data_IF_372346639018
#
_entry.id   IF_372346639018
#
_cell.length_a   1.000
_cell.length_b   1.000
_cell.length_c   1.000
_cell.angle_alpha   90.00
_cell.angle_beta   90.00
_cell.angle_gamma   90.00
#
_symmetry.space_group_name_H-M   'P 1'
#
loop_
_entity.id
_entity.type
_entity.pdbx_description
1 polymer ?
#
# COMPACT_ATOMS: atom_id res chain seq x y z
N UNK A 1 -9.27 28.94 3.26
CA UNK A 1 -9.31 27.98 4.00
C UNK A 1 -9.54 27.19 5.27
N UNK A 2 -10.41 26.24 5.11
CA UNK A 2 -10.94 26.22 6.32
C UNK A 2 -9.77 24.89 7.46
N UNK A 3 -9.83 26.25 8.05
CA UNK A 3 -8.70 26.20 9.70
C UNK A 3 -9.42 24.58 9.94
N UNK A 4 -8.85 23.38 9.57
CA UNK A 4 -9.68 22.05 10.55
C UNK A 4 -9.20 21.60 11.89
N UNK A 5 -9.76 22.21 12.73
CA UNK A 5 -9.31 22.24 13.98
C UNK A 5 -9.51 20.92 15.16
N UNK A 6 -9.46 19.89 14.14
CA UNK A 6 -9.99 18.45 14.65
C UNK A 6 -8.41 17.68 14.04
N UNK A 7 -7.79 18.05 13.30
CA UNK A 7 -6.44 17.41 12.40
C UNK A 7 -4.94 17.66 13.46
N UNK A 8 -5.45 18.99 13.85
CA UNK A 8 -4.06 19.65 14.89
C UNK A 8 -4.72 19.35 16.09
N UNK A 9 -5.95 18.71 16.49
CA UNK A 9 -6.10 18.23 18.17
C UNK A 9 -4.69 17.45 19.36
N UNK A 10 -4.03 16.67 18.37
CA UNK A 10 -3.06 16.16 18.94
C UNK A 10 -2.30 17.17 19.40
N UNK A 11 -1.54 18.34 18.47
CA UNK A 11 -0.67 19.20 19.14
C UNK A 11 -1.25 20.00 19.86
N UNK A 12 -2.31 20.59 20.34
CA UNK A 12 -3.05 21.15 21.87
C UNK A 12 -2.69 19.98 22.72
N UNK A 13 -2.82 18.90 23.04
CA UNK A 13 -2.38 17.89 23.58
C UNK A 13 -1.21 17.57 24.10
N UNK A 14 -0.36 17.34 23.25
CA UNK A 14 0.97 17.85 23.36
C UNK A 14 1.56 18.35 24.17
N UNK A 15 1.19 19.36 24.30
CA UNK A 15 1.64 21.25 25.09
C UNK A 15 0.81 20.94 26.28
N UNK A 16 0.21 19.68 26.73
CA UNK A 16 -0.63 19.80 27.77
C UNK A 16 0.01 18.78 28.43
N UNK A 17 0.77 19.24 29.87
CA UNK A 17 1.83 18.07 30.60
C UNK A 17 0.70 17.22 31.41
N UNK A 18 -0.78 17.56 31.84
CA UNK A 18 -1.72 17.17 32.47
C UNK A 18 -1.87 16.00 31.71
N UNK A 19 -1.66 15.31 30.69
CA UNK A 19 -2.48 14.59 29.44
C UNK A 19 -0.88 13.24 29.56
N UNK A 20 -0.04 13.70 29.63
CA UNK A 20 1.02 12.74 29.64
C UNK A 20 0.97 11.67 30.29
N UNK A 21 1.35 10.26 30.21
CA UNK A 21 1.19 9.17 31.25
C UNK A 21 2.77 8.92 31.08
N UNK A 22 3.92 8.87 30.19
CA UNK A 22 5.11 8.37 30.34
C UNK A 22 5.67 9.94 29.20
N UNK A 23 6.42 10.18 29.71
CA UNK A 23 7.05 10.94 28.74
C UNK A 23 9.30 10.75 28.86
N UNK A 24 9.81 10.78 27.55
CA UNK A 24 11.22 10.76 27.27
C UNK A 24 11.47 12.21 26.71
N UNK A 25 12.62 12.36 26.58
CA UNK A 25 13.19 13.38 25.74
C UNK A 25 12.73 13.55 24.67
N UNK A 26 12.53 12.28 24.00
CA UNK A 26 12.08 12.52 22.32
C UNK A 26 10.95 12.42 21.95
N UNK A 27 9.52 11.38 22.87
CA UNK A 27 8.26 11.36 22.57
C UNK A 27 7.75 11.26 24.12
N UNK A 28 6.40 10.98 24.04
CA UNK A 28 5.65 10.75 24.99
C UNK A 28 4.48 10.16 25.03
N UNK A 29 3.77 9.63 25.82
CA UNK A 29 2.86 8.65 25.94
C UNK A 29 1.68 9.58 26.46
N UNK A 30 0.21 9.78 25.37
CA UNK A 30 -1.37 9.90 25.59
C UNK A 30 -1.97 8.84 25.80
N UNK A 31 -2.91 9.31 26.34
CA UNK A 31 -4.53 8.65 26.07
C UNK A 31 -5.16 8.53 24.91
N UNK A 32 -5.64 7.79 23.84
CA UNK A 32 -6.36 8.53 23.34
C UNK A 32 -7.72 8.70 23.56
N UNK A 33 -8.22 9.95 23.17
CA UNK A 33 -9.53 10.66 23.41
C UNK A 33 -10.56 10.37 22.85
N UNK A 34 -10.35 9.44 22.12
CA UNK A 34 -11.77 8.57 21.62
C UNK A 34 -11.46 7.22 21.77
N UNK A 35 -11.30 6.36 22.62
CA UNK A 35 -10.47 4.99 22.76
C UNK A 35 -11.30 3.92 21.73
N UNK A 36 -10.65 3.08 21.02
CA UNK A 36 -11.58 2.25 20.26
C UNK A 36 -11.27 0.99 20.82
N UNK A 37 -10.29 0.72 22.08
CA UNK A 37 -10.68 -0.52 22.65
C UNK A 37 -10.64 -0.12 24.30
N UNK A 38 -10.60 -0.87 25.32
CA UNK A 38 -10.18 -0.84 26.77
C UNK A 38 -9.04 0.22 27.04
N UNK A 39 -7.82 -0.27 25.85
CA UNK A 39 -6.96 0.25 26.24
C UNK A 39 -6.25 1.06 24.75
N UNK A 40 -6.26 2.38 24.84
CA UNK A 40 -6.08 2.69 23.98
C UNK A 40 -5.12 4.00 24.13
N UNK A 41 -4.07 4.05 23.92
CA UNK A 41 -2.64 4.94 24.13
C UNK A 41 -1.88 5.58 22.41
N UNK A 42 -1.57 6.91 22.70
CA UNK A 42 -0.70 7.36 22.19
C UNK A 42 0.53 7.48 22.03
N UNK A 43 1.56 6.98 21.07
CA UNK A 43 3.03 7.39 21.47
C UNK A 43 3.37 8.86 20.48
N UNK A 44 3.53 9.77 20.72
CA UNK A 44 4.13 10.81 19.67
C UNK A 44 5.20 11.26 20.01
N UNK A 45 6.13 11.30 18.81
CA UNK A 45 7.01 12.50 19.17
C UNK A 45 7.18 14.05 19.36
N UNK A 46 7.86 14.07 20.05
CA UNK A 46 8.66 16.19 20.20
C UNK A 46 8.75 16.05 18.60
N UNK A 47 9.34 15.57 17.78
CA UNK A 47 9.63 16.19 16.71
C UNK A 47 8.96 16.62 15.74
N UNK A 48 8.82 17.12 15.07
CA UNK A 48 7.66 17.47 14.04
C UNK A 48 7.57 16.50 12.58
N UNK A 49 7.11 15.25 13.08
CA UNK A 49 7.12 14.71 11.29
C UNK A 49 5.31 14.15 11.11
N UNK A 50 5.38 14.46 10.24
CA UNK A 50 4.18 15.03 10.03
C UNK A 50 3.38 13.25 9.83
N UNK A 51 4.14 12.37 9.29
CA UNK A 51 2.99 10.75 9.14
C UNK A 51 4.08 10.13 9.30
N UNK A 52 3.56 8.59 9.33
CA UNK A 52 4.64 7.46 9.12
C UNK A 52 5.36 7.72 7.73
N UNK A 53 4.70 8.07 6.37
CA UNK A 53 5.08 8.48 5.15
C UNK A 53 6.35 9.61 5.09
N UNK A 54 6.89 10.18 5.73
CA UNK A 54 7.71 11.11 5.92
C UNK A 54 8.88 10.57 6.95
N UNK A 55 9.39 8.97 7.35
CA UNK A 55 9.98 8.33 8.12
C UNK A 55 11.05 7.94 7.34
N UNK A 56 12.63 8.52 7.60
CA UNK A 56 13.38 7.73 6.72
C UNK A 56 14.79 7.50 7.65
N UNK A 57 15.78 6.97 7.20
CA UNK A 57 16.61 6.10 8.29
C UNK A 57 17.25 6.93 9.02
N UNK A 58 17.42 7.79 9.17
CA UNK A 58 17.61 9.10 10.11
C UNK A 58 16.74 8.95 11.93
N UNK A 59 15.28 8.53 11.14
CA UNK A 59 14.24 8.32 12.02
C UNK A 59 14.56 7.31 12.61
N UNK A 60 15.46 5.57 12.94
CA UNK A 60 15.29 4.86 13.39
C UNK A 60 15.45 4.81 14.82
N UNK A 61 16.61 5.75 15.44
CA UNK A 61 16.37 6.15 16.52
C UNK A 61 15.31 6.71 17.38
N UNK A 62 14.45 7.20 16.79
CA UNK A 62 13.22 7.65 16.92
C UNK A 62 12.27 6.62 17.10
N UNK A 63 12.07 6.37 16.16
CA UNK A 63 10.99 4.40 16.32
C UNK A 63 11.52 3.73 17.35
N UNK A 64 12.80 3.54 17.74
CA UNK A 64 13.04 2.85 18.72
C UNK A 64 12.52 3.33 19.98
N UNK A 65 12.74 4.42 20.39
CA UNK A 65 12.16 5.07 21.62
C UNK A 65 10.35 5.48 21.37
N UNK A 66 10.10 5.11 20.47
CA UNK A 66 8.53 5.28 20.82
C UNK A 66 7.77 3.76 20.98
N UNK A 67 8.48 2.78 20.19
CA UNK A 67 8.56 1.32 20.84
C UNK A 67 8.57 1.02 22.42
N UNK A 68 9.54 1.39 22.89
CA UNK A 68 10.03 1.32 24.42
C UNK A 68 9.09 1.64 25.03
N UNK A 69 8.63 3.24 24.69
CA UNK A 69 7.70 3.88 25.42
C UNK A 69 6.22 2.86 25.25
N UNK A 70 6.39 2.49 24.22
CA UNK A 70 5.15 1.49 23.92
C UNK A 70 4.86 0.11 24.57
N UNK A 71 6.01 -0.23 24.94
CA UNK A 71 6.47 -1.55 25.75
C UNK A 71 5.59 -0.98 27.52
N UNK A 72 6.66 0.02 27.74
CA UNK A 72 6.95 0.97 29.33
C UNK A 72 5.15 0.91 29.72
N UNK A 73 4.31 2.00 28.37
CA UNK A 73 2.78 1.77 28.95
C UNK A 73 2.14 0.80 29.43
N UNK A 74 1.76 -0.71 28.45
CA UNK A 74 1.48 -1.82 28.91
C UNK A 74 1.99 -2.48 30.41
N UNK A 75 3.23 -2.02 30.55
CA UNK A 75 3.50 -2.69 31.62
C UNK A 75 3.63 -1.73 32.87
N UNK A 76 3.47 -0.30 33.04
CA UNK A 76 2.56 0.31 34.05
C UNK A 76 1.36 0.26 34.04
N UNK A 77 0.13 -0.24 33.18
CA UNK A 77 -1.19 -0.81 32.99
C UNK A 77 -1.26 -2.12 33.08
N UNK A 78 0.06 -2.90 33.81
CA UNK A 78 0.11 -4.23 34.26
C UNK A 78 -0.74 -5.47 33.47
N UNK A 79 -0.94 -4.67 31.73
CA UNK A 79 -1.31 -5.67 30.86
C UNK A 79 0.25 -6.56 30.21
N UNK A 80 -0.83 -7.55 29.50
CA UNK A 80 0.52 -8.21 28.78
C UNK A 80 0.63 -7.88 27.54
N UNK A 81 1.68 -7.89 26.92
CA UNK A 81 2.00 -7.53 25.67
C UNK A 81 0.89 -8.04 24.31
N UNK A 82 0.74 -9.63 24.52
CA UNK A 82 0.20 -10.36 23.68
C UNK A 82 -1.02 -9.96 23.68
N UNK A 83 -1.79 -9.35 24.44
CA UNK A 83 -3.19 -8.45 24.21
C UNK A 83 -3.41 -7.32 23.10
N UNK A 84 -1.79 -6.87 23.10
CA UNK A 84 -2.02 -5.63 22.25
C UNK A 84 -1.70 -5.42 20.63
N UNK A 85 -2.05 -4.47 20.21
CA UNK A 85 -1.33 -4.49 18.74
C UNK A 85 -0.46 -2.65 19.00
N UNK A 86 0.62 -3.19 18.26
CA UNK A 86 1.69 -1.54 18.27
C UNK A 86 1.72 -1.53 16.51
N UNK A 87 0.85 -0.10 16.12
CA UNK A 87 1.55 0.20 14.80
C UNK A 87 1.00 1.71 14.71
N UNK A 88 0.97 2.06 13.41
CA UNK A 88 0.46 3.17 12.39
C UNK A 88 -0.80 3.06 11.56
N UNK A 89 -1.57 3.90 11.28
CA UNK A 89 -2.14 3.87 9.95
C UNK A 89 -1.91 4.70 9.36
N UNK A 90 -2.17 3.49 8.14
CA UNK A 90 -1.41 3.74 6.46
C UNK A 90 -2.16 4.69 6.21
N UNK A 91 -3.42 5.69 6.71
CA UNK A 91 -3.86 6.73 6.10
C UNK A 91 -4.30 7.49 7.06
N UNK A 92 -3.94 8.13 7.97
CA UNK A 92 -3.58 8.71 9.34
C UNK A 92 -4.86 9.91 8.88
N UNK A 93 -5.41 9.84 9.84
CA UNK A 93 -6.86 10.21 10.02
C UNK A 93 -6.01 12.19 11.18
N UNK A 94 -5.34 11.94 11.80
CA UNK A 94 -4.76 13.62 12.37
C UNK A 94 -3.27 13.78 12.00
N UNK A 95 -3.18 14.92 12.18
CA UNK A 95 -1.76 15.36 11.72
C UNK A 95 -0.78 14.96 12.87
N UNK A 96 0.47 15.16 12.74
CA UNK A 96 1.48 14.55 13.47
C UNK A 96 1.95 12.98 13.50
N UNK A 97 2.62 12.17 13.10
CA UNK A 97 3.28 11.35 13.42
C UNK A 97 2.39 10.75 14.75
N UNK A 98 1.88 9.13 15.09
CA UNK A 98 1.82 8.88 16.62
C UNK A 98 1.87 7.14 16.10
N UNK A 99 2.25 6.75 17.45
CA UNK A 99 2.02 5.11 16.98
C UNK A 99 0.91 4.83 18.11
N UNK A 100 0.19 4.04 17.39
CA UNK A 100 -1.06 3.23 18.21
C UNK A 100 -0.66 2.01 19.46
N UNK A 101 -1.04 2.00 20.59
CA UNK A 101 -0.86 1.27 21.23
C UNK A 101 -2.54 0.45 21.50
N UNK A 102 -2.54 0.11 21.21
CA UNK A 102 -4.44 -1.20 21.23
C UNK A 102 -4.65 -1.70 21.55
N UNK A 103 -5.31 -2.23 22.66
CA UNK A 103 -5.57 -3.58 22.94
C UNK A 103 -6.68 -4.04 21.86
N UNK A 104 -6.36 -5.63 22.05
CA UNK A 104 -7.26 -6.44 21.05
C UNK A 104 -8.61 -6.82 21.13
N UNK A 105 -9.25 -6.16 21.87
CA UNK A 105 -10.48 -6.74 22.72
C UNK A 105 -11.17 -6.02 21.75
N UNK A 106 -10.95 -4.54 21.26
CA UNK A 106 -11.77 -3.32 20.17
C UNK A 106 -13.49 -3.14 21.51
N UNK A 107 -13.71 -3.28 22.55
CA UNK A 107 -14.25 -2.94 23.54
C UNK A 107 -14.57 -1.22 23.82
N UNK A 108 -15.43 -0.76 23.05
CA UNK A 108 -15.56 1.13 23.64
C UNK A 108 -16.88 1.36 23.07
N UNK A 109 -17.51 2.56 23.72
CA UNK A 109 -18.18 3.13 22.91
C UNK A 109 -17.79 4.12 21.72
N UNK A 110 -16.79 4.25 21.81
CA UNK A 110 -16.57 5.42 20.31
C UNK A 110 -15.78 4.39 19.34
N UNK A 111 -15.99 3.23 19.15
CA UNK A 111 -15.63 2.19 18.33
C UNK A 111 -17.02 2.30 17.63
N UNK A 112 -17.87 3.31 16.81
CA UNK A 112 -18.82 3.72 16.35
C UNK A 112 -19.22 2.91 14.37
N UNK A 113 -18.05 2.27 13.86
CA UNK A 113 -18.29 2.35 12.46
C UNK A 113 -17.08 1.12 11.63
N UNK A 114 -17.54 0.65 10.98
CA UNK A 114 -16.87 -0.06 10.21
C UNK A 114 -15.79 0.18 9.56
N UNK A 115 -15.40 1.45 9.37
CA UNK A 115 -14.50 2.67 9.36
C UNK A 115 -13.44 2.58 10.42
N UNK A 116 -13.33 2.58 11.83
CA UNK A 116 -12.63 2.69 12.85
C UNK A 116 -12.65 0.56 12.98
N UNK A 117 -13.40 0.39 12.76
CA UNK A 117 -12.26 -1.35 13.04
C UNK A 117 -11.52 -1.88 11.53
N UNK A 118 -12.18 -1.50 10.73
CA UNK A 118 -11.01 -1.85 9.25
C UNK A 118 -9.37 -0.75 9.57
N UNK A 119 -9.57 0.34 10.23
CA UNK A 119 -8.72 1.19 10.50
C UNK A 119 -7.70 0.12 11.49
N UNK A 120 -7.98 -0.90 12.25
CA UNK A 120 -7.01 -1.88 12.84
C UNK A 120 -7.10 -2.88 12.81
N UNK A 121 -7.79 -3.34 11.93
CA UNK A 121 -7.79 -5.07 11.66
C UNK A 121 -7.63 -5.53 10.18
N UNK A 122 -7.53 -4.25 9.44
CA UNK A 122 -7.00 -5.01 7.84
C UNK A 122 -5.50 -4.06 7.60
N UNK A 123 -5.35 -4.20 6.19
CA UNK A 123 -3.86 -3.86 6.21
C UNK A 123 -3.58 -1.90 6.36
N UNK A 124 -4.42 -1.67 6.46
CA UNK A 124 -4.73 0.01 7.11
C UNK A 124 -3.98 -0.16 8.65
N UNK A 125 -4.04 -0.81 9.06
CA UNK A 125 -3.07 -1.14 10.37
C UNK A 125 -1.32 -1.25 9.75
N UNK A 126 -0.31 -0.66 9.77
CA UNK A 126 0.84 -1.06 9.14
C UNK A 126 1.43 -1.93 10.63
N UNK A 127 1.63 -2.54 11.06
CA UNK A 127 2.46 -2.99 12.59
C UNK A 127 3.63 -2.60 12.81
N UNK A 128 4.21 -1.93 13.98
CA UNK A 128 5.65 -1.78 13.95
C UNK A 128 6.67 -2.16 13.51
N UNK A 129 7.02 -3.59 13.18
CA UNK A 129 7.74 -4.20 13.01
C UNK A 129 7.88 -4.61 11.53
N UNK A 130 7.04 -4.26 10.90
CA UNK A 130 6.50 -4.33 9.64
C UNK A 130 7.20 -2.99 9.17
N UNK A 131 6.52 -1.95 9.58
CA UNK A 131 6.88 -0.39 9.27
C UNK A 131 8.46 -0.38 9.40
N UNK A 132 8.81 -1.01 10.17
CA UNK A 132 11.03 -0.66 10.84
C UNK A 132 11.62 -1.98 9.73
N UNK A 133 10.95 -3.31 9.39
CA UNK A 133 11.59 -3.72 8.19
C UNK A 133 11.38 -2.92 7.25
N UNK A 134 10.61 -2.29 6.63
CA UNK A 134 10.12 -1.58 5.68
C UNK A 134 10.90 -0.22 5.67
N UNK A 135 11.37 0.21 6.33
CA UNK A 135 12.02 1.47 6.33
C UNK A 135 13.56 1.18 6.08
N UNK A 136 13.91 -0.23 7.24
CA UNK A 136 15.51 -0.55 6.58
C UNK A 136 15.53 -1.42 5.41
N UNK A 137 14.82 -1.80 5.07
CA UNK A 137 14.37 -2.73 3.77
C UNK A 137 14.81 -1.53 2.01
N UNK A 138 14.47 -0.10 2.89
CA UNK A 138 14.18 1.10 2.25
C UNK A 138 12.84 0.44 0.86
N UNK A 139 12.24 -0.29 1.42
CA UNK A 139 10.67 -0.76 0.16
C UNK A 139 9.60 0.01 1.39
N UNK A 140 9.35 1.04 0.47
CA UNK A 140 8.04 2.22 0.52
C UNK A 140 6.87 1.11 -0.02
N UNK A 141 5.76 0.52 0.49
CA UNK A 141 5.13 -0.36 0.29
C UNK A 141 4.29 0.22 0.08
N UNK A 142 4.10 1.40 -0.44
CA UNK A 142 3.22 2.53 -1.24
C UNK A 142 2.44 2.13 -2.26
N UNK A 143 1.11 2.21 -2.62
CA UNK A 143 0.42 2.44 -3.78
C UNK A 143 1.36 3.06 -4.88
N UNK A 144 1.40 3.88 -3.92
CA UNK A 144 2.40 5.09 -4.85
C UNK A 144 4.07 4.42 -6.42
N UNK A 145 3.91 3.38 -5.37
CA UNK A 145 5.17 2.42 -6.91
C UNK A 145 4.23 2.09 -8.13
N UNK A 146 2.73 1.89 -7.98
CA UNK A 146 2.19 1.51 -8.77
C UNK A 146 1.33 2.61 -9.63
N UNK A 147 1.07 3.68 -8.82
CA UNK A 147 -0.12 5.05 -9.12
C UNK A 147 0.88 6.18 -9.23
N UNK A 148 1.66 6.52 -8.79
CA UNK A 148 2.48 8.03 -8.35
C UNK A 148 3.15 8.06 -9.65
N UNK A 149 3.46 8.85 -10.53
CA UNK A 149 4.27 9.24 -11.75
C UNK A 149 5.01 9.95 -11.54
N UNK A 150 5.80 10.17 -10.66
CA UNK A 150 6.32 11.51 -10.31
C UNK A 150 7.99 10.47 -9.98
N UNK A 151 7.71 9.19 -9.23
CA UNK A 151 9.10 8.60 -9.14
C UNK A 151 9.33 7.64 -9.94
N UNK A 152 9.71 7.79 -11.13
CA UNK A 152 10.01 6.87 -12.26
C UNK A 152 11.63 7.39 -12.14
N UNK A 153 12.26 7.15 -11.38
CA UNK A 153 13.74 7.67 -12.11
C UNK A 153 14.56 6.42 -12.52
N UNK A 154 15.35 6.48 -13.95
CA UNK A 154 15.85 5.37 -14.12
C UNK A 154 17.22 5.29 -13.63
N UNK A 155 18.10 6.18 -12.62
CA UNK A 155 19.05 6.33 -12.32
C UNK A 155 19.30 5.30 -10.56
N UNK A 156 18.13 5.30 -10.25
CA UNK A 156 17.71 4.55 -9.12
C UNK A 156 17.27 3.14 -8.92
N UNK A 157 18.09 2.33 -7.63
CA UNK A 157 17.74 1.35 -7.99
C UNK A 157 16.47 0.72 -8.00
N UNK A 158 15.74 1.36 -6.95
CA UNK A 158 14.38 1.60 -6.83
C UNK A 158 13.59 1.79 -7.92
N UNK A 159 13.46 2.68 -8.61
CA UNK A 159 12.94 3.18 -10.18
C UNK A 159 13.60 2.02 -11.05
N UNK A 160 14.87 1.60 -11.31
CA UNK A 160 14.46 -0.25 -12.26
C UNK A 160 14.14 -1.26 -11.77
N UNK A 161 14.13 -1.50 -10.49
CA UNK A 161 12.82 -2.42 -9.59
C UNK A 161 11.64 -2.40 -10.38
N UNK A 162 11.13 -0.90 -10.65
CA UNK A 162 9.78 -0.86 -10.67
C UNK A 162 9.56 -0.65 -12.21
N UNK A 163 10.60 -0.61 -12.95
CA UNK A 163 10.54 -0.65 -14.32
C UNK A 163 10.69 -2.34 -14.59
N UNK A 164 11.43 -2.80 -13.72
CA UNK A 164 11.31 -4.87 -14.64
C UNK A 164 9.95 -5.26 -13.59
N UNK A 165 9.61 -4.75 -12.59
CA UNK A 165 7.87 -5.11 -12.76
C UNK A 165 7.12 -5.16 -13.40
N UNK A 166 7.07 -3.48 -14.14
CA UNK A 166 5.99 -3.04 -15.33
C UNK A 166 6.09 -4.04 -15.97
N UNK A 167 7.62 -4.29 -16.69
CA UNK A 167 7.81 -5.29 -17.79
C UNK A 167 7.44 -6.50 -17.69
N UNK A 168 7.30 -6.87 -16.48
CA UNK A 168 7.23 -8.92 -16.13
C UNK A 168 5.83 -8.72 -16.31
N UNK A 169 5.30 -8.05 -15.53
CA UNK A 169 4.08 -7.41 -15.37
C UNK A 169 2.62 -7.78 -16.96
N UNK A 170 4.08 -6.72 -18.13
CA UNK A 170 3.65 -6.92 -19.37
C UNK A 170 3.53 -8.49 -20.11
N UNK A 171 4.03 -8.67 -19.79
CA UNK A 171 4.27 -10.16 -20.59
C UNK A 171 3.45 -11.44 -19.47
N UNK A 172 3.00 -11.42 -18.52
CA UNK A 172 1.83 -12.26 -17.79
C UNK A 172 1.11 -11.66 -18.15
N UNK A 173 0.42 -9.94 -18.31
CA UNK A 173 -0.70 -9.67 -19.09
C UNK A 173 -0.77 -10.34 -20.17
N UNK A 174 -0.25 -10.48 -21.54
CA UNK A 174 -0.47 -10.89 -22.44
C UNK A 174 -0.68 -12.81 -22.51
N UNK A 175 -0.04 -13.10 -21.26
CA UNK A 175 -0.63 -14.44 -21.15
C UNK A 175 -2.19 -14.15 -21.24
N UNK A 176 -2.30 -13.64 -19.93
CA UNK A 176 -3.74 -13.51 -19.90
C UNK A 176 -4.89 -12.99 -20.88
N UNK A 177 -4.67 -12.03 -21.57
CA UNK A 177 -5.18 -11.74 -22.69
C UNK A 177 -5.30 -12.95 -24.05
N UNK A 178 -4.57 -13.46 -23.83
CA UNK A 178 -4.30 -15.09 -24.84
C UNK A 178 -5.51 -15.90 -24.46
N UNK A 179 -5.03 -16.38 -22.82
CA UNK A 179 -6.39 -16.60 -22.38
C UNK A 179 -7.47 -16.83 -22.52
N UNK A 180 -7.84 -15.25 -22.02
CA UNK A 180 -9.75 -14.61 -22.19
C UNK A 180 -9.83 -14.17 -23.03
N UNK A 181 -8.91 -13.58 -24.39
CA UNK A 181 -9.91 -13.22 -25.48
C UNK A 181 -9.38 -14.06 -26.72
N UNK A 182 -8.30 -15.00 -27.01
CA UNK A 182 -8.43 -16.12 -27.83
C UNK A 182 -8.22 -15.41 -29.32
N UNK A 183 -8.48 -14.32 -29.93
CA UNK A 183 -8.63 -13.60 -30.51
C UNK A 183 -7.93 -12.38 -31.08
N UNK A 184 -6.41 -12.74 -32.44
CA UNK A 184 -5.76 -11.89 -32.46
C UNK A 184 -5.91 -10.13 -32.49
N UNK A 185 -6.99 -10.11 -33.38
CA UNK A 185 -7.91 -8.94 -33.61
C UNK A 185 -8.08 -7.82 -32.69
N UNK A 186 -8.50 -8.85 -31.50
CA UNK A 186 -9.00 -7.84 -30.24
C UNK A 186 -7.93 -7.57 -29.22
N UNK A 187 -6.39 -7.58 -29.13
CA UNK A 187 -5.75 -8.10 -28.56
C UNK A 187 -5.25 -6.29 -28.56
N UNK A 188 -5.39 -5.44 -29.24
CA UNK A 188 -4.91 -4.01 -29.24
C UNK A 188 -6.17 -3.39 -28.61
N UNK A 189 -7.32 -3.68 -28.64
CA UNK A 189 -8.52 -2.92 -28.02
C UNK A 189 -8.49 -3.28 -26.56
N UNK A 190 -8.32 -4.25 -26.32
CA UNK A 190 -8.08 -5.13 -24.36
C UNK A 190 -6.61 -4.09 -23.78
N UNK A 191 -5.62 -4.13 -25.02
CA UNK A 191 -4.27 -3.52 -23.75
C UNK A 191 -4.73 -2.09 -24.31
N UNK A 192 -5.26 -1.70 -25.15
CA UNK A 192 -5.62 -0.21 -24.81
C UNK A 192 -6.27 0.69 -23.45
N UNK A 193 -7.10 -0.73 -23.57
CA UNK A 193 -8.71 -0.64 -22.19
C UNK A 193 -7.91 -0.23 -21.47
N UNK A 194 -7.15 -1.64 -20.83
CA UNK A 194 -6.07 -1.58 -19.84
C UNK A 194 -5.54 -0.44 -19.53
N UNK A 195 -4.48 0.15 -20.14
CA UNK A 195 -3.80 0.97 -20.23
C UNK A 195 -4.93 2.89 -19.89
N UNK A 196 -5.47 2.56 -20.62
CA UNK A 196 -7.04 3.65 -20.15
C UNK A 196 -7.43 3.60 -18.40
N UNK A 197 -7.45 2.53 -18.08
CA UNK A 197 -8.27 2.57 -16.74
C UNK A 197 -6.66 2.79 -16.00
N UNK A 198 -5.58 2.63 -16.09
CA UNK A 198 -4.13 2.34 -15.37
C UNK A 198 -4.13 4.21 -15.40
N UNK A 199 -4.23 4.80 -16.66
CA UNK A 199 -3.96 6.10 -16.54
C UNK A 199 -5.30 7.28 -15.82
N UNK A 200 -6.44 6.54 -16.01
CA UNK A 200 -7.81 7.42 -14.78
C UNK A 200 -7.36 7.03 -13.57
N UNK A 201 -7.07 5.79 -13.02
CA UNK A 201 -6.80 5.31 -11.38
C UNK A 201 -5.44 6.88 -11.22
N UNK A 202 -4.19 6.90 -12.24
CA UNK A 202 -3.02 7.40 -11.63
C UNK A 202 -3.68 8.81 -11.68
N UNK A 203 -4.68 9.47 -12.39
CA UNK A 203 -5.31 10.53 -12.88
C UNK A 203 -6.33 11.37 -11.43
N UNK A 204 -6.94 10.14 -11.46
CA UNK A 204 -7.70 10.20 -9.84
C UNK A 204 -6.88 10.49 -8.60
N UNK A 205 -5.71 9.30 -8.63
CA UNK A 205 -4.83 9.27 -7.52
C UNK A 205 -4.06 10.54 -6.95
N UNK A 206 -3.50 10.98 -8.32
CA UNK A 206 -2.48 12.26 -8.07
C UNK A 206 -2.95 13.46 -8.08
N UNK A 207 -4.68 13.76 -8.01
CA UNK A 207 -5.34 15.05 -8.70
C UNK A 207 -4.73 15.56 -9.57
N UNK A 208 -4.50 15.22 -10.54
CA UNK A 208 -3.15 15.67 -11.67
C UNK A 208 -2.84 15.00 -12.74
N UNK A 209 -2.77 15.42 -13.60
CA UNK A 209 -2.43 14.84 -15.15
C UNK A 209 -1.30 14.30 -15.42
N UNK A 210 -0.95 12.98 -15.54
CA UNK A 210 0.31 12.67 -15.66
C UNK A 210 1.27 13.42 -16.74
N UNK A 211 2.23 14.27 -16.00
CA UNK A 211 3.54 15.15 -16.94
C UNK A 211 4.43 14.87 -16.97
N UNK A 212 5.06 13.28 -16.58
CA UNK A 212 6.21 13.00 -16.68
C UNK A 212 6.40 11.53 -18.13
N UNK A 213 7.62 12.39 -18.84
CA UNK A 213 7.51 11.41 -19.84
C UNK A 213 8.06 10.09 -19.32
N UNK A 214 9.16 10.12 -18.88
CA UNK A 214 9.11 8.38 -18.26
C UNK A 214 8.56 7.50 -18.07
N UNK A 215 7.02 8.11 -17.27
CA UNK A 215 6.12 7.37 -17.00
C UNK A 215 5.34 6.68 -18.49
N UNK A 216 4.58 8.20 -19.40
CA UNK A 216 4.62 7.72 -20.96
C UNK A 216 5.22 6.80 -21.59
N UNK A 217 6.63 7.03 -21.38
CA UNK A 217 7.53 5.87 -22.13
C UNK A 217 7.22 4.49 -21.68
N UNK A 218 7.26 4.46 -20.22
CA UNK A 218 7.38 2.83 -19.67
C UNK A 218 5.70 2.42 -19.84
N UNK A 219 4.62 2.91 -20.54
CA UNK A 219 3.46 2.29 -20.42
C UNK A 219 3.36 2.48 -21.59
N UNK A 220 3.97 3.10 -22.93
CA UNK A 220 3.71 2.74 -24.40
C UNK A 220 4.41 1.71 -24.42
N UNK A 221 5.84 0.86 -23.93
CA UNK A 221 6.47 0.06 -24.13
C UNK A 221 5.59 -1.18 -23.03
N UNK A 222 4.98 -1.16 -22.36
CA UNK A 222 4.38 -2.33 -21.85
C UNK A 222 3.00 -2.47 -22.67
N UNK A 223 2.45 -1.37 -22.82
CA UNK A 223 1.10 -1.35 -23.86
C UNK A 223 1.57 -2.18 -25.32
N UNK A 224 2.67 -2.10 -25.94
CA UNK A 224 3.16 -2.10 -26.87
C UNK A 224 3.38 -4.03 -26.79
N UNK A 225 4.15 -4.40 -25.28
CA UNK A 225 4.56 -5.76 -24.96
C UNK A 225 2.85 -6.47 -25.26
N UNK A 226 2.31 -6.09 -24.16
CA UNK A 226 0.97 -6.71 -24.00
C UNK A 226 0.29 -7.01 -25.57
N UNK A 227 0.26 -6.24 -25.81
CA UNK A 227 -0.37 -6.00 -27.52
C UNK A 227 0.35 -7.21 -27.88
N UNK A 228 1.60 -7.37 -28.69
CA UNK A 228 1.98 -7.85 -29.47
C UNK A 228 2.34 -9.52 -29.05
N UNK A 229 2.53 -9.09 -27.79
CA UNK A 229 2.64 -10.93 -27.06
C UNK A 229 1.05 -12.11 -27.31
N UNK A 230 -0.13 -10.85 -26.53
CA UNK A 230 -0.95 -11.21 -26.84
C UNK A 230 -1.74 -11.94 -28.23
N UNK A 231 -1.30 -10.98 -29.31
CA UNK A 231 -1.63 -11.22 -30.44
C UNK A 231 -0.81 -12.13 -31.23
N UNK A 232 0.37 -12.58 -30.70
CA UNK A 232 1.02 -13.62 -31.14
C UNK A 232 0.50 -14.80 -30.31
N UNK A 233 0.02 -14.93 -29.58
CA UNK A 233 0.04 -16.14 -28.98
C UNK A 233 -1.87 -16.43 -29.15
N UNK A 234 -2.36 -15.36 -29.46
CA UNK A 234 -3.77 -16.17 -30.11
C UNK A 234 -3.38 -16.47 -31.49
N UNK A 235 -2.78 -15.81 -32.39
CA UNK A 235 -2.76 -16.03 -33.64
C UNK A 235 -2.00 -17.68 -33.95
N UNK A 236 -0.81 -17.93 -32.81
CA UNK A 236 -0.36 -19.26 -32.93
C UNK A 236 -1.54 -20.18 -32.94
N UNK A 237 -2.63 -20.15 -31.76
CA UNK A 237 -3.25 -20.95 -31.11
C UNK A 237 -4.43 -21.24 -32.47
N UNK A 238 -4.75 -19.61 -33.34
CA UNK A 238 -5.67 -19.95 -33.94
C UNK A 238 -5.25 -20.32 -35.50
N UNK A 239 -4.01 -20.13 -35.95
CA UNK A 239 -3.20 -20.78 -36.89
C UNK A 239 -3.42 -22.27 -36.45
N UNK A 240 -3.60 -23.16 -35.48
CA UNK A 240 -3.95 -24.58 -35.05
C UNK A 240 -4.66 -25.30 -36.15
N UNK A 241 -4.24 -26.27 -36.84
CA UNK A 241 -5.28 -26.54 -38.06
C UNK A 241 -6.66 -27.52 -37.14
N UNK A 242 -8.00 -27.27 -37.33
CA UNK A 242 -9.03 -27.74 -37.42
C UNK A 242 -8.95 -29.77 -37.57
N UNK A 243 -8.85 -30.26 -36.31
CA UNK A 243 -8.95 -31.81 -36.89
C UNK A 243 -10.67 -31.87 -37.82
N UNK A 244 -10.30 -32.36 -38.99
CA UNK A 244 -11.52 -32.53 -39.53
C UNK A 244 -11.99 -33.69 -39.94
N UNK A 245 -12.93 -34.43 -39.37
CA UNK A 245 -13.37 -35.88 -38.72
C UNK A 245 -12.58 -37.04 -39.59
N UNK A 246 -12.11 -37.08 -40.64
CA UNK A 246 -11.58 -38.01 -41.39
C UNK A 246 -10.70 -38.71 -40.69
N UNK A 247 -9.53 -37.83 -39.91
CA UNK A 247 -8.61 -38.51 -39.01
C UNK A 247 -8.98 -39.39 -37.81
N UNK A 248 -10.50 -38.38 -36.90
CA UNK A 248 -11.00 -39.31 -36.40
C UNK A 248 -11.72 -40.76 -36.48
N UNK A 249 -12.03 -40.62 -37.70
CA UNK A 249 -12.84 -42.30 -38.03
C UNK A 249 -11.76 -43.63 -38.21
N UNK A 250 -10.64 -43.07 -39.02
CA UNK A 250 -9.44 -43.99 -39.26
C UNK A 250 -8.73 -44.64 -37.65
N UNK A 251 -9.00 -43.68 -36.92
CA UNK A 251 -8.56 -44.25 -35.32
C UNK A 251 -9.25 -45.38 -35.01
N UNK A 252 -10.63 -45.53 -35.33
CA UNK A 252 -11.64 -46.54 -35.16
C UNK A 252 -11.81 -47.55 -36.31
N UNK A 253 -10.87 -47.72 -36.80
CA UNK A 253 -10.88 -48.99 -38.16
C UNK A 253 -9.91 -50.03 -37.71
N UNK A 254 -9.09 -49.49 -37.05
CA UNK A 254 -8.20 -50.09 -36.30
C UNK A 254 -7.86 -51.18 -35.10
N UNK A 255 -9.09 -51.38 -34.58
CA UNK A 255 -9.49 -52.09 -33.82
C UNK A 255 -10.33 -53.34 -33.75
#
# INVERSE_FOLDING_TARGET
>A
MANNSWATGLIKTLKDPSTHIISSNMAVVISDKYPKAQHHYLVLPHEDVPSIFNLTKNHLALLEELYLLALNVIEVKQQKLENFKIGFHNQPSMQRLHLHVISKDFVSDCLKSKKHWNSFNTALFLNYEVGLANLVAGDNYRLDNIFEYHEIHVSDLGGRLLICAFVTNSFLASLALWCIVRRAKLCLDFSCTFHIFHLLICWWYNNAFPSNISWWLLNCITATIMCIGGEFLCLKSELKEIPVGYSALNQKSDV
#
